data_IF_141325327381
#
_entry.id   IF_141325327381
#
_cell.length_a   1.000
_cell.length_b   1.000
_cell.length_c   1.000
_cell.angle_alpha   90.00
_cell.angle_beta   90.00
_cell.angle_gamma   90.00
#
_symmetry.space_group_name_H-M   'P 1'
#
loop_
_entity.id
_entity.type
_entity.pdbx_description
1 polymer ?
#
# COMPACT_ATOMS: atom_id res chain seq x y z
N UNK A 1 6.40 -14.24 3.48
CA UNK A 1 5.39 -14.88 2.81
C UNK A 1 4.35 -14.41 2.27
N UNK A 2 4.00 -13.60 3.78
CA UNK A 2 2.42 -12.95 3.47
C UNK A 2 2.47 -11.34 3.10
N UNK A 3 1.78 -11.19 2.68
CA UNK A 3 0.80 -9.77 2.85
C UNK A 3 -0.44 -9.55 3.10
N UNK A 4 -0.54 -8.50 4.07
CA UNK A 4 -1.90 -8.31 4.88
C UNK A 4 -2.33 -7.57 3.88
N UNK A 5 -3.74 -7.37 3.54
CA UNK A 5 -4.17 -6.48 3.51
C UNK A 5 -5.55 -5.74 4.47
N UNK A 6 -5.39 -4.35 3.93
CA UNK A 6 -6.46 -3.77 4.87
C UNK A 6 -7.16 -2.97 4.13
N UNK A 7 -8.59 -2.37 4.17
CA UNK A 7 -9.41 -1.58 3.92
C UNK A 7 -9.34 -0.52 5.21
N UNK A 8 -9.07 0.93 4.70
CA UNK A 8 -9.08 2.38 5.44
C UNK A 8 -9.66 2.86 5.36
N UNK A 9 -10.41 3.48 6.15
CA UNK A 9 -11.54 4.07 6.22
C UNK A 9 -11.07 5.79 7.12
N UNK A 10 -12.11 6.73 7.02
CA UNK A 10 -11.30 7.77 7.81
C UNK A 10 -11.53 7.53 9.29
N UNK A 11 -13.04 6.48 9.80
CA UNK A 11 -12.90 6.09 11.35
C UNK A 11 -12.32 5.14 11.55
N UNK A 12 -12.48 4.05 10.70
CA UNK A 12 -11.66 2.76 10.84
C UNK A 12 -10.95 1.84 10.24
N UNK A 13 -10.03 0.93 10.23
CA UNK A 13 -9.40 -0.05 9.65
C UNK A 13 -9.73 -1.18 9.58
N UNK A 14 -9.30 -2.33 8.97
CA UNK A 14 -10.22 -3.89 8.98
C UNK A 14 -8.89 -4.55 7.63
N UNK A 15 -8.91 -5.99 8.66
CA UNK A 15 -8.24 -6.55 7.88
C UNK A 15 -9.22 -6.84 6.95
N UNK A 16 -8.68 -6.77 5.57
CA UNK A 16 -9.79 -7.44 4.11
C UNK A 16 -9.42 -8.96 4.15
N UNK A 17 -7.72 -9.32 3.43
CA UNK A 17 -7.59 -10.43 3.62
C UNK A 17 -5.94 -10.56 3.59
N UNK A 18 -5.13 -11.82 4.05
CA UNK A 18 -3.97 -12.09 4.05
C UNK A 18 -3.63 -12.88 2.80
N UNK A 19 -2.76 -12.38 1.83
CA UNK A 19 -2.28 -13.00 0.72
C UNK A 19 -0.99 -14.02 1.33
N UNK A 20 -1.02 -15.54 0.92
CA UNK A 20 0.10 -15.95 1.34
C UNK A 20 0.97 -16.58 0.04
N UNK A 21 2.00 -16.49 -0.07
CA UNK A 21 3.15 -16.97 -1.09
C UNK A 21 3.79 -17.82 -0.19
N UNK A 22 4.43 -18.95 -1.69
CA UNK A 22 4.62 -20.19 -1.21
C UNK A 22 6.37 -19.47 -1.69
N UNK A 23 6.92 -19.84 -0.57
CA UNK A 23 8.85 -19.74 -0.61
C UNK A 23 9.70 -20.56 -1.58
N UNK A 24 9.34 -20.81 -2.64
CA UNK A 24 10.07 -21.67 -3.25
C UNK A 24 11.38 -20.81 -3.02
N UNK A 25 12.29 -22.32 -2.52
CA UNK A 25 13.96 -21.62 -1.88
C UNK A 25 15.12 -21.26 -3.11
N UNK A 26 14.92 -21.06 -4.11
CA UNK A 26 15.65 -20.43 -4.95
C UNK A 26 15.69 -19.15 -5.19
N UNK A 27 16.69 -18.34 -4.61
CA UNK A 27 17.16 -16.77 -4.59
C UNK A 27 17.58 -16.56 -6.38
N UNK A 28 17.04 -17.05 -7.11
CA UNK A 28 17.19 -16.82 -8.08
C UNK A 28 16.68 -15.72 -9.45
N UNK A 29 16.75 -14.39 -8.39
CA UNK A 29 16.40 -13.50 -9.48
C UNK A 29 14.53 -13.32 -10.65
N UNK A 30 14.07 -14.90 -9.84
CA UNK A 30 13.01 -14.89 -11.54
C UNK A 30 11.54 -14.05 -10.96
N UNK A 31 11.40 -13.11 -12.01
CA UNK A 31 10.66 -12.70 -12.44
C UNK A 31 9.23 -12.93 -11.98
N UNK A 32 8.75 -14.06 -12.36
CA UNK A 32 7.82 -14.72 -12.71
C UNK A 32 7.32 -14.94 -11.02
N UNK A 33 8.03 -15.04 -10.02
CA UNK A 33 7.61 -15.32 -8.19
C UNK A 33 6.94 -14.07 -8.11
N UNK A 34 7.57 -12.51 -8.82
CA UNK A 34 6.98 -11.48 -8.12
C UNK A 34 5.49 -10.84 -8.79
N UNK A 35 5.58 -11.53 -9.90
CA UNK A 35 4.02 -11.46 -10.53
C UNK A 35 3.27 -11.98 -9.38
N UNK A 36 2.79 -13.25 -9.13
CA UNK A 36 1.74 -13.24 -8.26
C UNK A 36 1.56 -12.30 -6.38
N UNK A 37 2.47 -11.85 -6.31
CA UNK A 37 2.73 -10.56 -5.55
C UNK A 37 2.10 -9.32 -5.96
N UNK A 38 2.56 -9.13 -6.62
CA UNK A 38 1.89 -7.79 -7.81
C UNK A 38 0.67 -7.97 -8.05
N UNK A 39 -0.12 -8.91 -8.41
CA UNK A 39 -1.50 -8.74 -8.88
C UNK A 39 -2.12 -9.46 -7.58
N UNK A 40 -1.60 -9.87 -6.51
CA UNK A 40 -2.25 -9.76 -4.86
C UNK A 40 -2.51 -8.21 -4.37
N UNK A 41 -1.90 -6.91 -5.04
CA UNK A 41 -1.70 -5.88 -4.66
C UNK A 41 -2.79 -5.35 -5.65
N UNK A 42 -3.36 -5.49 -6.84
CA UNK A 42 -4.29 -4.86 -7.32
C UNK A 42 -5.46 -4.10 -6.87
N UNK A 43 -6.12 -2.86 -6.94
CA UNK A 43 -6.88 -2.34 -5.88
C UNK A 43 -5.97 -1.83 -5.33
N UNK A 44 -4.66 -1.76 -4.68
CA UNK A 44 -4.19 -1.47 -3.42
C UNK A 44 -3.95 -0.05 -3.33
N UNK A 45 -3.94 0.95 -2.78
CA UNK A 45 -3.13 2.46 -3.18
C UNK A 45 -2.10 2.63 -2.60
N UNK A 46 -1.79 2.13 -1.51
CA UNK A 46 -0.45 1.94 -0.77
C UNK A 46 0.26 0.68 -0.25
N UNK A 47 1.42 0.56 -0.77
CA UNK A 47 2.59 -0.71 -0.27
C UNK A 47 3.39 -0.19 0.80
N UNK A 48 3.10 -0.37 1.86
CA UNK A 48 4.44 -0.78 3.01
C UNK A 48 5.33 -2.01 2.87
N UNK A 49 6.31 -1.83 2.84
CA UNK A 49 7.37 -2.84 2.88
C UNK A 49 9.05 -2.02 3.20
N UNK A 50 9.23 -2.99 4.22
CA UNK A 50 10.48 -3.11 5.10
C UNK A 50 11.94 -2.97 3.54
N UNK A 51 11.83 -4.14 2.44
CA UNK A 51 12.82 -4.12 1.11
C UNK A 51 12.20 -4.43 0.15
N UNK A 52 12.46 -3.02 -1.25
CA UNK A 52 11.67 -3.81 -2.09
C UNK A 52 13.12 -3.33 -3.14
N UNK A 53 13.69 -4.29 -4.24
CA UNK A 53 14.58 -3.89 -5.45
C UNK A 53 13.78 -3.49 -6.33
N UNK A 54 14.40 -2.51 -6.83
CA UNK A 54 14.13 -1.78 -8.04
C UNK A 54 13.05 -2.05 -9.17
N UNK A 55 13.45 -3.19 -9.67
CA UNK A 55 12.06 -3.97 -10.35
C UNK A 55 10.88 -4.18 -9.81
N UNK A 56 10.91 -4.87 -8.48
CA UNK A 56 9.54 -4.93 -8.04
C UNK A 56 8.63 -3.55 -7.61
N UNK A 57 9.53 -2.08 -7.46
CA UNK A 57 9.06 -0.75 -7.28
C UNK A 57 8.63 -0.29 -8.29
N UNK A 58 9.02 -0.65 -9.64
CA UNK A 58 8.82 -0.22 -10.92
C UNK A 58 7.22 -1.04 -11.40
N UNK A 59 7.04 -2.29 -10.70
CA UNK A 59 6.05 -2.82 -11.25
C UNK A 59 4.85 -2.47 -10.66
N UNK A 60 5.42 -2.20 -9.22
CA UNK A 60 4.43 -1.83 -8.10
C UNK A 60 3.81 -0.34 -8.37
N UNK A 61 4.58 0.54 -8.95
CA UNK A 61 4.28 1.83 -9.33
C UNK A 61 3.06 1.59 -10.66
N UNK A 62 4.18 0.92 -11.41
CA UNK A 62 3.27 0.71 -12.56
C UNK A 62 1.83 0.56 -12.35
N UNK A 63 1.32 0.13 -11.34
CA UNK A 63 -0.04 -0.56 -11.08
C UNK A 63 -0.69 0.65 -10.20
N UNK A 64 -0.15 2.06 -10.23
CA UNK A 64 -0.55 3.13 -9.51
C UNK A 64 -0.07 2.98 -7.77
N UNK A 65 0.29 1.78 -7.38
CA UNK A 65 0.08 1.82 -5.92
C UNK A 65 1.49 2.11 -5.83
N UNK A 66 1.35 3.38 -4.85
CA UNK A 66 2.16 3.92 -4.19
C UNK A 66 3.45 3.04 -2.84
N UNK A 67 4.55 2.64 -3.06
CA UNK A 67 5.42 2.13 -2.25
C UNK A 67 6.33 3.04 -1.13
N UNK A 68 5.91 3.01 0.07
CA UNK A 68 6.65 3.15 1.76
C UNK A 68 7.73 2.64 2.03
N UNK A 69 8.40 3.29 1.86
CA UNK A 69 9.71 2.10 2.45
C UNK A 69 9.73 2.56 4.20
N UNK A 70 9.85 1.62 5.27
CA UNK A 70 9.99 1.86 6.72
C UNK A 70 11.60 1.27 6.63
N UNK A 71 12.00 2.18 7.40
CA UNK A 71 13.43 2.01 7.95
C UNK A 71 13.30 0.59 9.09
N UNK A 72 12.51 0.35 10.00
CA UNK A 72 12.58 -0.26 11.23
C UNK A 72 11.38 -1.06 11.28
N UNK A 73 10.86 -2.34 11.24
CA UNK A 73 9.83 -2.83 11.15
C UNK A 73 8.81 -2.27 12.47
N UNK A 74 7.71 -1.76 11.75
CA UNK A 74 6.82 -1.04 12.77
C UNK A 74 4.84 -2.10 13.16
N UNK A 75 4.69 -1.75 14.48
CA UNK A 75 3.47 -2.97 13.91
C UNK A 75 2.26 -1.98 12.70
N UNK A 76 1.73 -3.13 12.13
CA UNK A 76 0.64 -2.67 11.08
C UNK A 76 -0.12 -1.54 11.59
N UNK A 77 -0.75 -2.19 13.20
CA UNK A 77 -1.75 -0.85 13.65
C UNK A 77 -1.04 0.72 13.43
N UNK A 78 -0.09 0.95 14.37
CA UNK A 78 0.70 2.31 14.38
C UNK A 78 1.15 2.98 12.57
N UNK A 79 1.22 1.64 11.67
CA UNK A 79 0.91 2.62 10.16
C UNK A 79 -0.45 2.92 10.23
N UNK A 80 -1.66 2.38 10.25
CA UNK A 80 -2.66 1.88 10.24
C UNK A 80 -3.35 3.31 10.32
N UNK A 81 -2.79 3.58 12.01
CA UNK A 81 -3.31 5.11 13.17
C UNK A 81 -2.61 6.04 12.19
N UNK A 82 -1.12 6.13 11.47
CA UNK A 82 -0.54 7.23 10.92
C UNK A 82 -1.53 7.39 10.04
N UNK A 83 -1.46 6.80 8.74
CA UNK A 83 -2.74 6.58 7.26
C UNK A 83 -3.88 7.08 7.60
N UNK A 84 -5.01 6.79 8.82
CA UNK A 84 -5.80 7.50 8.91
C UNK A 84 -5.53 9.49 9.46
N UNK A 85 -4.70 9.18 10.19
CA UNK A 85 -4.57 11.04 10.55
C UNK A 85 -3.92 11.32 9.42
N UNK A 86 -3.33 11.07 8.52
CA UNK A 86 -3.20 12.00 7.18
C UNK A 86 -4.74 12.11 7.05
N UNK A 87 -5.07 11.05 6.23
CA UNK A 87 -6.66 11.13 5.60
C UNK A 87 -7.31 12.27 6.19
N UNK A 88 -7.70 12.10 7.84
CA UNK A 88 -8.59 13.00 7.98
C UNK A 88 -8.17 14.26 8.27
N UNK A 89 -6.64 14.63 8.26
CA UNK A 89 -5.72 15.96 8.57
C UNK A 89 -5.65 16.48 7.36
N UNK A 90 -4.55 16.61 6.96
CA UNK A 90 -4.28 17.05 5.35
C UNK A 90 -3.42 16.02 4.49
N UNK A 91 -4.32 15.61 3.64
CA UNK A 91 -3.71 14.08 3.13
C UNK A 91 -2.43 14.78 2.24
N UNK A 92 -1.42 13.76 1.95
CA UNK A 92 -0.50 14.57 0.95
C UNK A 92 -0.97 14.65 -0.43
N UNK A 93 0.07 15.17 -1.14
CA UNK A 93 -0.52 15.78 -2.45
C UNK A 93 -1.07 14.33 -3.74
N UNK A 94 -0.11 12.94 -2.88
CA UNK A 94 -0.52 11.53 -3.41
C UNK A 94 -1.88 11.23 -3.22
N UNK A 95 -1.98 10.85 -2.32
CA UNK A 95 -3.16 10.87 -1.39
C UNK A 95 -4.09 11.32 -1.90
N UNK A 96 -4.81 12.30 -1.63
CA UNK A 96 -5.37 13.56 -2.46
C UNK A 96 -6.09 12.80 -4.26
N UNK A 97 -4.45 12.92 -4.96
CA UNK A 97 -4.96 12.18 -6.04
C UNK A 97 -5.70 10.77 -6.22
N UNK A 98 -5.08 9.98 -5.30
CA UNK A 98 -5.61 8.73 -5.00
C UNK A 98 -7.85 8.69 -4.63
N UNK A 99 -7.72 9.36 -3.87
CA UNK A 99 -9.27 9.56 -3.26
C UNK A 99 -9.73 10.38 -4.54
N UNK A 100 -9.51 11.33 -4.92
CA UNK A 100 -9.95 11.71 -6.12
C UNK A 100 -10.09 10.23 -7.16
N UNK A 101 -9.49 10.04 -7.77
CA UNK A 101 -9.40 8.68 -8.55
C UNK A 101 -10.79 7.71 -8.30
N UNK A 102 -10.67 7.21 -6.83
CA UNK A 102 -11.44 6.52 -6.58
C UNK A 102 -13.18 6.63 -6.24
N UNK A 103 -13.28 8.20 -6.45
CA UNK A 103 -14.70 8.77 -6.57
C UNK A 103 -15.13 8.88 -4.75
N UNK A 104 -14.41 8.99 -3.95
CA UNK A 104 -14.47 9.66 -2.77
C UNK A 104 -14.43 10.71 -2.44
N UNK A 105 -15.59 12.05 -2.71
CA UNK A 105 -15.42 13.18 -2.56
C UNK A 105 -14.47 13.75 -1.61
N UNK A 106 -13.06 13.81 -1.80
CA UNK A 106 -12.39 14.74 -0.36
C UNK A 106 -13.26 15.70 0.18
N UNK A 107 -13.29 15.83 1.64
CA UNK A 107 -14.05 16.55 2.23
C UNK A 107 -13.66 17.54 2.46
N UNK A 108 -14.29 19.00 1.55
CA UNK A 108 -13.95 20.09 1.06
C UNK A 108 -12.66 20.77 1.65
N UNK A 109 -11.38 20.64 1.03
CA UNK A 109 -10.23 21.08 1.42
C UNK A 109 -10.53 22.56 0.78
N UNK A 110 -11.00 23.35 1.63
CA UNK A 110 -11.26 24.96 1.44
C UNK A 110 -9.56 25.12 1.38
N UNK A 111 -9.24 25.86 0.42
CA UNK A 111 -7.52 26.39 0.36
C UNK A 111 -8.10 27.86 0.35
N UNK A 112 -7.74 28.42 1.41
CA UNK A 112 -7.60 30.06 1.55
C UNK A 112 -6.51 30.94 0.84
#
# INVERSE_FOLDING_TARGET
KNIAIYDLEPDSYNLSHVASFESNLAEDGNEDKLVPKIDALKGCAILYVAAIGGSGAARVVAQKIHPIKVEKPEKISDLLEKLRVLLNGTPPPWMRKILRDSGEKPADFLED
#
